data_IF_372159964959
#
_entry.id   IF_372159964959
#
_cell.length_a   1.000
_cell.length_b   1.000
_cell.length_c   1.000
_cell.angle_alpha   90.00
_cell.angle_beta   90.00
_cell.angle_gamma   90.00
#
_symmetry.space_group_name_H-M   'P 1'
#
loop_
_entity.id
_entity.type
_entity.pdbx_description
1 polymer ?
#
# COMPACT_ATOMS: atom_id res chain seq x y z
N UNK A 1 63.74 -20.27 -6.51
CA UNK A 1 62.68 -20.96 -7.81
C UNK A 1 61.38 -21.43 -6.60
N UNK A 2 61.48 -22.25 -5.40
CA UNK A 2 60.17 -22.64 -5.12
C UNK A 2 59.22 -21.38 -4.07
N UNK A 3 60.20 -20.38 -3.87
CA UNK A 3 59.16 -19.38 -3.09
C UNK A 3 58.53 -18.21 -4.16
N UNK A 4 59.09 -18.31 -5.65
CA UNK A 4 58.20 -17.38 -6.69
C UNK A 4 56.92 -18.22 -7.19
N UNK A 5 56.90 -19.57 -6.87
CA UNK A 5 56.12 -20.37 -7.50
C UNK A 5 54.88 -20.67 -6.44
N UNK A 6 55.47 -20.22 -5.23
CA UNK A 6 54.20 -20.72 -3.96
C UNK A 6 53.49 -18.92 -4.02
N UNK A 7 54.45 -18.15 -3.94
CA UNK A 7 53.59 -16.74 -4.30
C UNK A 7 52.73 -16.67 -5.31
N UNK A 8 53.10 -16.90 -6.81
CA UNK A 8 52.41 -17.22 -7.62
C UNK A 8 51.02 -18.07 -7.35
N UNK A 9 51.37 -19.02 -7.29
CA UNK A 9 49.99 -19.98 -6.81
C UNK A 9 49.33 -19.74 -5.64
N UNK A 10 49.90 -18.74 -4.97
CA UNK A 10 49.11 -17.86 -3.83
C UNK A 10 47.64 -16.76 -4.47
N UNK A 11 48.27 -16.19 -5.75
CA UNK A 11 47.76 -14.80 -6.09
C UNK A 11 47.00 -15.35 -7.08
N UNK A 12 47.36 -16.34 -7.97
CA UNK A 12 46.08 -17.27 -8.93
C UNK A 12 44.69 -17.88 -8.01
N UNK A 13 45.26 -18.74 -6.58
CA UNK A 13 44.16 -19.18 -6.02
C UNK A 13 43.12 -17.98 -5.51
N UNK A 14 43.65 -16.54 -5.47
CA UNK A 14 43.19 -15.36 -4.50
C UNK A 14 41.76 -14.92 -5.42
N UNK A 15 42.74 -14.79 -7.14
CA UNK A 15 42.26 -13.77 -8.22
C UNK A 15 40.77 -15.18 -8.61
N UNK A 16 40.87 -16.88 -8.48
CA UNK A 16 39.47 -17.43 -8.87
C UNK A 16 38.59 -17.56 -7.49
N UNK A 17 39.07 -17.36 -6.57
CA UNK A 17 38.49 -17.62 -5.29
C UNK A 17 37.06 -16.01 -5.55
N UNK A 18 37.78 -14.48 -6.04
CA UNK A 18 37.19 -13.27 -5.85
C UNK A 18 36.54 -13.61 -7.85
N UNK A 19 37.14 -14.58 -8.75
CA UNK A 19 35.77 -14.59 -10.28
C UNK A 19 34.80 -15.61 -9.48
N UNK A 20 35.10 -16.51 -8.62
CA UNK A 20 33.96 -17.53 -8.46
C UNK A 20 32.41 -16.38 -7.70
N UNK A 21 33.39 -15.62 -6.58
CA UNK A 21 32.08 -15.29 -5.92
C UNK A 21 31.52 -14.41 -6.78
N UNK A 22 32.39 -13.20 -7.59
CA UNK A 22 31.08 -12.29 -8.67
C UNK A 22 30.68 -13.39 -9.73
N UNK A 23 30.78 -14.03 -10.00
CA UNK A 23 29.83 -15.08 -11.02
C UNK A 23 28.76 -15.84 -9.75
N UNK A 24 28.91 -16.09 -8.40
CA UNK A 24 27.93 -16.44 -7.79
C UNK A 24 26.46 -15.05 -7.45
N UNK A 25 27.46 -14.32 -7.48
CA UNK A 25 26.91 -12.90 -6.75
C UNK A 25 25.84 -12.54 -8.60
N UNK A 26 26.52 -12.23 -9.66
CA UNK A 26 25.91 -11.80 -10.82
C UNK A 26 24.42 -13.24 -11.24
N UNK A 27 24.81 -14.10 -10.83
CA UNK A 27 23.60 -15.33 -11.01
C UNK A 27 22.47 -15.35 -10.02
N UNK A 28 22.73 -14.67 -8.78
CA UNK A 28 21.75 -14.38 -7.58
C UNK A 28 21.42 -13.18 -8.25
N UNK A 29 22.28 -12.15 -8.16
CA UNK A 29 21.17 -10.99 -9.27
C UNK A 29 19.89 -11.32 -10.24
N UNK A 30 20.74 -11.77 -11.41
CA UNK A 30 19.78 -12.22 -12.68
C UNK A 30 18.50 -13.44 -12.01
N UNK A 31 18.64 -14.10 -11.45
CA UNK A 31 17.25 -15.05 -10.97
C UNK A 31 16.88 -14.63 -9.97
N UNK A 32 17.48 -13.26 -9.30
CA UNK A 32 16.10 -12.36 -8.31
C UNK A 32 15.46 -11.32 -9.22
N UNK A 33 16.03 -10.86 -10.38
CA UNK A 33 15.45 -10.14 -11.34
C UNK A 33 14.27 -10.89 -12.49
N UNK A 34 14.82 -12.38 -12.61
CA UNK A 34 13.86 -12.80 -13.61
C UNK A 34 12.74 -13.30 -12.60
N UNK A 35 13.01 -13.32 -11.39
CA UNK A 35 11.57 -14.02 -10.44
C UNK A 35 10.88 -12.88 -10.41
N UNK A 36 11.64 -11.91 -10.28
CA UNK A 36 10.62 -10.33 -10.15
C UNK A 36 10.01 -9.92 -11.59
N UNK A 37 10.32 -10.27 -12.55
CA UNK A 37 9.93 -10.12 -13.60
C UNK A 37 8.70 -10.91 -13.97
N UNK A 38 8.99 -12.53 -13.70
CA UNK A 38 8.28 -13.59 -13.73
C UNK A 38 7.05 -12.87 -12.60
N UNK A 39 7.09 -12.40 -11.50
CA UNK A 39 6.04 -12.32 -10.76
C UNK A 39 5.44 -11.09 -11.25
N UNK A 40 5.68 -10.11 -11.55
CA UNK A 40 5.06 -8.51 -11.83
C UNK A 40 4.27 -9.21 -13.49
N UNK A 41 4.23 -9.88 -14.18
CA UNK A 41 4.19 -10.70 -15.24
C UNK A 41 2.32 -11.75 -14.70
N UNK A 42 2.91 -11.78 -13.56
CA UNK A 42 1.57 -12.73 -13.15
C UNK A 42 0.51 -11.67 -12.82
N UNK A 43 1.12 -10.94 -11.82
CA UNK A 43 0.63 -9.71 -11.45
C UNK A 43 -0.32 -8.75 -12.46
N UNK A 44 0.10 -8.58 -13.17
CA UNK A 44 -0.47 -7.75 -14.61
C UNK A 44 -1.70 -9.06 -15.41
N UNK A 45 -1.26 -10.01 -15.43
CA UNK A 45 -1.95 -10.99 -15.74
C UNK A 45 -3.80 -11.33 -15.09
N UNK A 46 -3.13 -11.02 -13.74
CA UNK A 46 -4.27 -11.20 -12.91
C UNK A 46 -5.13 -9.74 -12.93
N UNK A 47 -4.63 -8.61 -12.56
CA UNK A 47 -4.61 -7.40 -13.07
C UNK A 47 -6.36 -7.63 -13.88
N UNK A 48 -5.72 -7.70 -15.35
CA UNK A 48 -6.43 -7.81 -16.55
C UNK A 48 -7.36 -9.09 -16.58
N UNK A 49 -7.51 -9.74 -16.02
CA UNK A 49 -8.77 -10.90 -15.63
C UNK A 49 -10.03 -10.18 -14.58
N UNK A 50 -8.93 -9.87 -13.54
CA UNK A 50 -9.99 -9.18 -12.65
C UNK A 50 -11.12 -8.50 -13.41
N UNK A 51 -10.23 -7.35 -14.24
CA UNK A 51 -11.09 -6.10 -14.62
C UNK A 51 -12.02 -6.85 -15.81
N UNK A 52 -11.10 -8.26 -16.13
CA UNK A 52 -12.50 -8.65 -17.43
C UNK A 52 -13.75 -9.15 -16.79
N UNK A 53 -13.42 -9.93 -15.39
CA UNK A 53 -14.58 -10.16 -14.60
C UNK A 53 -15.20 -9.41 -14.15
N UNK A 54 -14.88 -8.13 -13.78
CA UNK A 54 -15.54 -7.21 -13.43
C UNK A 54 -16.69 -6.52 -13.91
N UNK A 55 -15.90 -6.60 -15.53
CA UNK A 55 -17.46 -6.09 -16.52
C UNK A 55 -18.01 -7.29 -16.61
N UNK A 56 -17.83 -8.16 -16.69
CA UNK A 56 -18.72 -9.43 -17.52
C UNK A 56 -19.94 -9.21 -16.15
N UNK A 57 -19.33 -9.39 -15.12
CA UNK A 57 -20.68 -9.10 -13.79
C UNK A 57 -21.34 -7.99 -13.80
N UNK A 58 -20.82 -6.93 -14.27
CA UNK A 58 -21.71 -5.24 -14.35
C UNK A 58 -22.64 -5.61 -15.47
N UNK A 59 -21.87 -6.00 -16.47
CA UNK A 59 -23.00 -6.47 -17.77
C UNK A 59 -23.75 -7.37 -17.79
N UNK A 60 -23.95 -8.55 -16.82
CA UNK A 60 -24.87 -9.44 -16.30
C UNK A 60 -25.70 -8.90 -15.14
N UNK A 61 -24.94 -8.42 -14.56
CA UNK A 61 -26.35 -7.53 -13.28
C UNK A 61 -26.83 -6.29 -14.70
N UNK A 62 -27.00 -6.00 -14.96
CA UNK A 62 -27.46 -4.70 -15.65
C UNK A 62 -28.18 -5.61 -16.67
N UNK A 63 -28.10 -6.75 -17.40
CA UNK A 63 -29.63 -7.43 -18.10
C UNK A 63 -29.93 -7.97 -17.23
N UNK A 64 -29.93 -8.87 -15.92
CA UNK A 64 -31.01 -9.10 -14.98
C UNK A 64 -31.54 -7.80 -14.60
N UNK A 65 -31.38 -7.15 -14.57
CA UNK A 65 -32.06 -5.61 -13.74
C UNK A 65 -32.94 -5.44 -14.93
N UNK A 66 -32.68 -5.24 -16.01
CA UNK A 66 -33.45 -4.60 -17.46
C UNK A 66 -34.65 -5.57 -17.51
N UNK A 67 -34.21 -6.87 -17.04
CA UNK A 67 -35.25 -8.35 -17.31
C UNK A 67 -36.28 -8.18 -16.37
N UNK A 68 -35.73 -8.01 -14.82
CA UNK A 68 -36.25 -8.02 -14.01
C UNK A 68 -37.68 -6.67 -14.04
N UNK A 69 -36.98 -5.51 -14.43
CA UNK A 69 -37.94 -4.56 -14.78
C UNK A 69 -39.24 -4.77 -15.41
N UNK A 70 -38.92 -5.49 -16.87
CA UNK A 70 -39.09 -5.66 -17.82
C UNK A 70 -40.62 -6.93 -16.69
N UNK A 71 -40.40 -8.00 -16.22
CA UNK A 71 -41.14 -8.94 -15.77
C UNK A 71 -42.40 -8.15 -15.27
N UNK A 72 -41.71 -7.11 -14.27
CA UNK A 72 -42.65 -6.57 -12.82
C UNK A 72 -43.32 -5.47 -13.91
N UNK A 73 -43.41 -4.64 -15.24
CA UNK A 73 -44.32 -3.81 -15.66
C UNK A 73 -44.69 -4.81 -16.73
N UNK A 74 -44.74 -5.68 -16.86
CA UNK A 74 -45.72 -6.94 -17.79
C UNK A 74 -46.45 -7.42 -16.44
N UNK A 75 -46.25 -7.79 -15.62
CA UNK A 75 -47.13 -8.15 -14.25
C UNK A 75 -47.85 -7.10 -13.72
N UNK A 76 -47.84 -5.84 -13.95
CA UNK A 76 -48.18 -4.69 -13.36
C UNK A 76 -49.40 -4.37 -14.52
N UNK A 77 -49.00 -4.13 -15.71
CA UNK A 77 -49.49 -3.68 -17.00
C UNK A 77 -51.03 -5.12 -16.84
N UNK A 78 -50.69 -6.52 -16.77
CA UNK A 78 -51.49 -7.28 -16.47
C UNK A 78 -52.27 -7.18 -15.45
N UNK A 79 -51.66 -6.76 -14.50
CA UNK A 79 -52.66 -6.64 -12.95
C UNK A 79 -53.81 -5.42 -13.36
N UNK A 80 -53.49 -4.24 -14.24
CA UNK A 80 -53.78 -3.19 -14.22
C UNK A 80 -55.31 -3.51 -15.23
N UNK A 81 -54.76 -3.94 -16.31
CA UNK A 81 -55.62 -4.64 -17.63
C UNK A 81 -56.74 -6.05 -16.71
N UNK A 82 -56.38 -6.49 -15.36
CA UNK A 82 -57.17 -7.16 -15.00
C UNK A 82 -58.59 -6.29 -13.87
N UNK A 83 -57.79 -4.90 -13.91
CA UNK A 83 -59.17 -4.23 -13.03
C UNK A 83 -60.86 -3.86 -13.53
N UNK A 84 -60.98 -4.34 -14.31
CA UNK A 84 -61.83 -3.60 -15.50
C UNK A 84 -63.32 -5.15 -15.10
N UNK A 85 -62.68 -6.52 -14.48
CA UNK A 85 -63.77 -7.64 -14.66
C UNK A 85 -63.10 -8.84 -13.77
N UNK A 86 -62.05 -9.20 -12.94
CA UNK A 86 -62.26 -10.33 -11.78
C UNK A 86 -61.27 -9.80 -10.93
N UNK A 87 -61.75 -10.40 -9.42
CA UNK A 87 -61.15 -10.59 -8.44
C UNK A 87 -60.08 -9.77 -7.86
N UNK A 88 -59.83 -8.32 -7.42
CA UNK A 88 -59.04 -7.39 -6.50
C UNK A 88 -58.03 -8.12 -5.73
N UNK A 89 -58.62 -9.07 -4.92
CA UNK A 89 -57.63 -9.62 -3.94
C UNK A 89 -56.49 -10.50 -3.90
N UNK A 90 -56.21 -10.92 -5.07
CA UNK A 90 -54.73 -11.76 -5.57
C UNK A 90 -53.94 -10.93 -6.26
N UNK A 91 -54.20 -9.80 -6.93
CA UNK A 91 -53.70 -8.81 -7.44
C UNK A 91 -53.11 -8.07 -5.95
N UNK A 92 -53.60 -7.71 -5.67
CA UNK A 92 -52.76 -6.91 -4.46
C UNK A 92 -51.91 -7.75 -3.59
N UNK A 93 -52.41 -8.81 -3.25
CA UNK A 93 -51.68 -9.88 -2.42
C UNK A 93 -50.02 -10.14 -3.61
N UNK A 94 -49.84 -10.23 -4.86
CA UNK A 94 -48.85 -10.30 -5.86
C UNK A 94 -48.06 -9.13 -5.73
N UNK A 95 -48.62 -7.91 -5.98
CA UNK A 95 -47.96 -6.32 -5.70
C UNK A 95 -47.55 -6.41 -4.21
N UNK A 96 -47.81 -6.95 -2.87
CA UNK A 96 -47.31 -6.96 -1.93
C UNK A 96 -45.52 -7.64 -2.31
N UNK A 97 -46.07 -9.10 -2.64
CA UNK A 97 -44.81 -10.07 -2.66
C UNK A 97 -43.97 -9.46 -3.41
N UNK A 98 -43.96 -8.38 -5.07
CA UNK A 98 -43.05 -8.08 -5.74
C UNK A 98 -42.36 -6.89 -5.16
N UNK A 99 -43.21 -6.08 -4.08
CA UNK A 99 -42.68 -4.79 -3.34
C UNK A 99 -41.83 -5.36 -2.34
N UNK A 100 -41.90 -6.67 -1.82
CA UNK A 100 -41.02 -7.32 -0.79
C UNK A 100 -40.02 -7.91 -1.48
N UNK A 101 -39.92 -8.22 -2.57
CA UNK A 101 -38.71 -8.68 -3.06
C UNK A 101 -37.84 -7.54 -3.61
N UNK A 102 -38.49 -6.43 -4.20
CA UNK A 102 -37.59 -5.19 -4.19
C UNK A 102 -36.86 -4.39 -2.99
N UNK A 103 -38.00 -5.01 -2.37
CA UNK A 103 -37.30 -4.57 -0.68
C UNK A 103 -35.61 -5.21 -0.32
N UNK A 104 -36.19 -6.40 -0.44
CA UNK A 104 -34.75 -7.73 -0.27
C UNK A 104 -33.54 -7.53 -1.20
N UNK A 105 -34.10 -6.85 -2.70
CA UNK A 105 -33.33 -6.93 -3.60
C UNK A 105 -32.20 -5.16 -3.08
N UNK A 106 -32.73 -4.66 -2.61
CA UNK A 106 -32.29 -3.24 -1.75
C UNK A 106 -31.62 -3.32 -0.71
N UNK A 107 -32.23 -4.18 0.16
CA UNK A 107 -31.37 -4.06 1.87
C UNK A 107 -30.46 -5.46 1.51
N UNK A 108 -30.26 -6.32 0.53
CA UNK A 108 -29.14 -7.02 0.27
C UNK A 108 -28.19 -6.56 -0.64
N UNK A 109 -28.29 -5.38 -0.97
CA UNK A 109 -26.95 -4.17 -1.54
C UNK A 109 -26.89 -3.29 -1.06
N UNK A 110 -27.84 -2.92 0.19
CA UNK A 110 -27.20 -1.74 0.96
C UNK A 110 -26.00 -3.00 2.28
N UNK A 111 -26.76 -3.97 2.27
CA UNK A 111 -25.19 -4.99 3.41
C UNK A 111 -24.18 -5.52 2.46
N UNK A 112 -24.26 -5.77 1.22
CA UNK A 112 -22.69 -5.38 0.28
C UNK A 112 -22.30 -4.63 0.72
N UNK A 113 -22.72 -3.25 0.56
CA UNK A 113 -22.21 -2.03 0.28
C UNK A 113 -21.68 -1.89 1.51
N UNK A 114 -22.03 -2.00 2.88
CA UNK A 114 -22.16 -1.59 4.12
C UNK A 114 -20.38 -2.72 4.57
N UNK A 115 -20.77 -3.74 3.74
CA UNK A 115 -19.56 -4.97 4.28
C UNK A 115 -18.21 -3.99 3.24
N UNK A 116 -18.12 -4.34 2.18
CA UNK A 116 -17.55 -3.37 1.47
C UNK A 116 -16.81 -2.41 1.81
N UNK A 117 -17.38 -1.44 2.74
CA UNK A 117 -17.33 -0.07 3.21
C UNK A 117 -16.45 -0.54 4.54
N UNK A 118 -16.72 -1.49 5.17
CA UNK A 118 -16.06 -2.25 6.44
C UNK A 118 -14.87 -2.75 6.34
N UNK A 119 -14.95 -3.81 5.13
CA UNK A 119 -13.37 -4.33 4.89
C UNK A 119 -12.59 -2.88 4.27
N UNK A 120 -12.55 -2.22 3.44
CA UNK A 120 -11.98 -0.69 3.22
C UNK A 120 -11.53 0.05 4.03
N UNK A 121 -12.24 -0.04 5.29
CA UNK A 121 -11.63 0.95 6.61
C UNK A 121 -11.14 -0.08 7.21
N UNK A 122 -11.13 -1.13 6.96
CA UNK A 122 -10.74 -2.40 8.35
C UNK A 122 -8.88 -2.72 7.29
N UNK A 123 -8.73 -2.43 5.95
CA UNK A 123 -7.77 -2.65 5.02
C UNK A 123 -7.13 -1.32 5.43
N UNK A 124 -7.75 0.15 5.32
CA UNK A 124 -6.72 1.36 5.56
C UNK A 124 -6.08 1.29 7.11
N UNK A 125 -6.86 0.77 7.84
CA UNK A 125 -6.04 0.63 9.19
C UNK A 125 -5.05 -0.42 9.38
N UNK A 126 -5.33 -1.36 8.73
CA UNK A 126 -4.24 -2.25 8.96
C UNK A 126 -2.27 -1.80 7.96
N UNK A 127 -3.05 -1.60 7.00
CA UNK A 127 -2.00 -0.50 6.03
C UNK A 127 -1.42 0.40 7.23
N UNK A 128 -1.66 1.03 7.81
CA UNK A 128 -1.60 2.34 8.84
C UNK A 128 -0.75 1.52 9.48
N UNK A 129 -1.15 0.79 10.06
CA UNK A 129 -0.19 -0.31 11.42
C UNK A 129 1.06 -0.58 10.38
N UNK A 130 1.21 -1.04 9.52
CA UNK A 130 1.70 -1.87 8.61
C UNK A 130 3.15 -0.79 8.25
N UNK A 131 2.99 0.56 8.03
CA UNK A 131 3.54 1.50 7.77
C UNK A 131 4.06 2.11 8.93
N UNK A 132 3.09 2.60 9.89
CA UNK A 132 4.11 2.58 11.18
C UNK A 132 5.37 1.37 11.72
N UNK A 133 4.83 0.33 11.89
CA UNK A 133 5.74 -0.67 12.02
C UNK A 133 7.39 -0.81 11.18
N UNK A 134 7.37 -0.57 10.18
CA UNK A 134 7.80 -0.12 8.85
C UNK A 134 8.74 1.06 8.74
N UNK A 135 8.61 2.08 9.06
CA UNK A 135 9.25 3.42 9.80
C UNK A 135 9.88 3.35 11.32
N UNK A 136 9.27 2.29 12.07
CA UNK A 136 9.73 1.90 13.12
C UNK A 136 11.42 1.42 12.89
N UNK A 137 10.93 0.13 12.25
CA UNK A 137 12.01 -0.59 11.93
C UNK A 137 13.02 0.25 11.06
N UNK A 138 12.64 1.07 9.91
CA UNK A 138 13.77 2.09 9.17
C UNK A 138 14.18 2.61 10.38
N UNK A 139 13.69 2.98 11.33
CA UNK A 139 15.04 4.40 12.18
C UNK A 139 15.74 3.30 13.09
N UNK A 140 15.00 1.83 13.79
CA UNK A 140 16.01 1.15 14.54
C UNK A 140 17.09 0.26 13.28
N UNK A 141 16.77 0.36 12.42
CA UNK A 141 18.27 0.06 11.13
C UNK A 141 19.15 1.62 10.98
N UNK A 142 18.71 1.98 10.84
CA UNK A 142 19.46 3.64 10.72
C UNK A 142 20.48 3.36 11.95
N UNK A 143 19.90 3.35 13.21
CA UNK A 143 20.86 3.33 14.36
C UNK A 143 21.85 2.40 14.49
N UNK A 144 21.27 0.73 14.23
CA UNK A 144 22.07 0.07 14.15
C UNK A 144 23.41 -0.20 13.02
N UNK A 145 22.92 0.56 12.17
CA UNK A 145 23.87 0.71 10.86
C UNK A 145 25.19 1.67 11.25
N UNK A 146 24.40 2.76 11.63
CA UNK A 146 25.15 4.09 12.13
C UNK A 146 26.31 3.99 13.75
N UNK A 147 25.66 2.59 14.34
CA UNK A 147 26.74 1.93 15.36
C UNK A 147 27.62 0.93 14.71
N UNK A 148 27.54 0.37 13.79
CA UNK A 148 28.46 -0.58 13.13
C UNK A 148 29.54 -0.35 12.49
N UNK A 149 28.82 1.06 11.56
CA UNK A 149 29.89 1.99 10.62
C UNK A 149 30.99 2.93 11.83
N UNK A 150 30.55 3.14 12.96
CA UNK A 150 31.69 3.71 14.30
C UNK A 150 32.12 3.02 15.04
N UNK A 151 32.04 1.58 14.87
CA UNK A 151 33.03 0.82 15.54
C UNK A 151 33.35 -0.14 14.28
N UNK A 152 34.78 0.57 13.57
CA UNK A 152 35.12 -0.13 11.90
C UNK A 152 35.77 -1.54 12.51
N UNK A 153 36.33 -1.76 13.95
CA UNK A 153 36.78 -3.04 14.51
C UNK A 153 35.81 -4.64 14.60
N UNK A 154 34.39 -4.47 15.21
CA UNK A 154 33.42 -5.06 14.66
C UNK A 154 33.77 -6.17 13.54
N UNK A 155 34.04 -6.11 12.60
CA UNK A 155 33.81 -6.73 11.02
C UNK A 155 32.76 -7.66 10.97
N UNK A 156 31.63 -6.62 11.30
CA UNK A 156 30.07 -6.35 11.17
C UNK A 156 30.19 -5.55 9.78
N UNK A 157 29.23 -6.39 8.88
CA UNK A 157 28.71 -5.79 8.23
C UNK A 157 27.32 -4.61 7.90
N UNK A 158 27.98 -3.23 8.04
CA UNK A 158 26.60 -2.29 8.65
C UNK A 158 25.57 -2.50 7.03
N UNK A 159 25.69 -3.59 6.16
CA UNK A 159 24.05 -3.73 5.21
C UNK A 159 24.11 -2.59 4.29
N UNK A 160 23.06 -2.93 3.46
CA UNK A 160 22.70 -1.99 2.13
C UNK A 160 22.19 -0.74 2.85
N UNK A 161 22.21 0.62 1.47
CA UNK A 161 21.53 1.62 2.25
C UNK A 161 20.40 1.51 2.29
N UNK A 162 19.98 2.56 3.37
CA UNK A 162 18.17 2.51 3.52
C UNK A 162 17.37 2.89 2.70
N UNK A 163 17.47 3.43 1.71
CA UNK A 163 16.84 4.44 0.43
C UNK A 163 16.19 3.73 0.14
N UNK A 164 16.23 2.26 -0.33
CA UNK A 164 15.72 1.20 -1.55
C UNK A 164 14.16 1.04 -0.64
N UNK A 165 13.97 1.04 0.92
CA UNK A 165 13.43 0.51 1.59
C UNK A 165 12.57 1.99 2.34
N UNK A 166 12.72 2.95 2.05
CA UNK A 166 11.29 4.00 2.24
C UNK A 166 10.13 3.42 1.33
N UNK A 167 9.26 3.47 1.99
CA UNK A 167 7.50 3.75 1.39
C UNK A 167 6.88 4.89 1.26
N UNK A 168 7.19 5.72 2.19
CA UNK A 168 6.57 6.91 1.72
C UNK A 168 6.70 7.43 -0.19
N UNK A 169 5.70 7.49 -0.94
CA UNK A 169 5.21 8.18 -1.63
C UNK A 169 6.29 9.66 -1.92
N UNK A 170 7.04 10.03 -2.92
CA UNK A 170 8.11 11.62 -3.14
C UNK A 170 7.28 12.20 -2.57
N UNK A 171 5.70 12.73 -2.45
CA UNK A 171 4.88 14.14 -2.34
C UNK A 171 4.43 13.58 -0.88
N UNK A 172 4.51 12.59 -0.15
CA UNK A 172 3.90 13.04 1.36
C UNK A 172 5.63 13.29 2.52
N UNK A 173 7.06 12.35 1.47
CA UNK A 173 8.37 12.81 2.23
C UNK A 173 8.75 14.12 1.71
N UNK A 174 8.25 14.98 0.52
CA UNK A 174 8.41 16.11 0.77
C UNK A 174 7.07 16.96 1.66
N UNK A 175 6.41 16.87 2.04
CA UNK A 175 5.47 17.65 3.01
C UNK A 175 6.36 17.55 4.32
N UNK A 176 6.31 16.21 4.58
CA UNK A 176 7.04 15.90 5.75
C UNK A 176 8.57 16.79 5.94
N UNK A 177 9.18 17.34 4.60
CA UNK A 177 10.49 17.63 4.56
C UNK A 177 10.21 19.31 4.76
N UNK A 178 9.30 19.49 4.37
CA UNK A 178 8.87 20.90 4.30
C UNK A 178 8.44 21.63 5.74
N UNK A 179 7.61 20.48 6.61
CA UNK A 179 7.41 20.72 7.89
C UNK A 179 8.49 20.57 8.64
N UNK A 180 9.60 19.65 8.67
CA UNK A 180 10.85 19.49 9.47
C UNK A 180 11.73 20.93 8.86
N UNK A 181 11.56 21.61 7.86
CA UNK A 181 12.52 22.54 7.84
C UNK A 181 11.90 23.95 8.37
N UNK A 182 10.14 23.40 8.33
CA UNK A 182 9.75 25.20 8.90
C UNK A 182 10.24 25.03 10.86
N UNK A 183 10.05 23.83 11.51
CA UNK A 183 9.98 23.69 12.61
C UNK A 183 11.57 23.91 13.01
N UNK A 184 13.07 23.86 12.03
CA UNK A 184 14.14 24.14 12.24
C UNK A 184 14.13 25.90 12.06
N UNK A 185 13.57 26.35 11.35
CA UNK A 185 13.88 27.93 11.04
C UNK A 185 13.21 28.29 12.63
N UNK A 186 12.11 28.36 12.87
CA UNK A 186 10.99 28.34 14.11
C UNK A 186 12.04 28.21 15.67
N UNK A 187 12.57 26.90 15.60
CA UNK A 187 13.56 26.79 16.57
C UNK A 187 14.52 27.64 17.06
N UNK A 188 15.04 28.14 15.48
CA UNK A 188 16.65 29.02 14.79
C UNK A 188 16.41 30.63 15.91
N UNK A 189 14.96 30.86 15.24
CA UNK A 189 14.60 32.20 15.96
C UNK A 189 13.83 32.49 17.37
N UNK A 190 13.57 31.31 17.73
CA UNK A 190 13.22 31.44 19.30
C UNK A 190 14.27 30.96 19.84
N UNK A 191 15.38 30.56 19.95
CA UNK A 191 16.77 30.90 20.20
C UNK A 191 17.20 32.21 20.20
N UNK A 192 17.41 32.36 19.00
CA UNK A 192 18.17 33.91 18.67
C UNK A 192 16.76 35.01 19.36
N UNK A 193 15.88 35.23 19.67
CA UNK A 193 15.28 35.63 20.91
C UNK A 193 15.01 35.37 22.05
N UNK A 194 15.64 34.44 22.58
CA UNK A 194 15.68 34.07 23.99
C UNK A 194 17.11 34.29 24.08
N UNK A 195 18.14 34.46 23.12
CA UNK A 195 19.40 34.68 23.18
C UNK A 195 19.88 36.45 23.75
N UNK A 196 18.98 36.98 22.82
CA UNK A 196 18.11 38.56 22.65
C UNK A 196 17.67 39.22 24.35
N UNK A 197 17.04 38.40 24.73
CA UNK A 197 16.02 38.47 25.99
C UNK A 197 17.20 38.37 27.35
N UNK A 198 18.11 36.90 27.03
CA UNK A 198 19.14 37.23 28.66
C UNK A 198 19.84 38.05 28.04
N UNK A 199 20.36 38.80 27.18
CA UNK A 199 21.00 39.88 26.96
C UNK A 199 21.07 41.08 27.59
N UNK A 200 19.38 41.24 27.42
CA UNK A 200 18.58 42.32 27.73
C UNK A 200 18.51 42.46 29.50
N UNK A 201 18.03 40.89 30.03
CA UNK A 201 18.39 40.73 31.70
C UNK A 201 19.66 40.84 32.17
N UNK A 202 20.70 40.37 31.55
CA UNK A 202 22.08 40.76 32.10
C UNK A 202 22.56 42.18 31.57
N UNK A 203 22.00 42.76 31.04
CA UNK A 203 22.49 44.34 30.89
C UNK A 203 21.68 44.76 32.36
N UNK A 204 20.73 44.42 32.13
CA UNK A 204 19.95 45.18 34.04
C UNK A 204 20.14 45.11 35.16
N UNK A 205 21.04 43.69 35.20
CA UNK A 205 21.74 43.80 36.47
C UNK A 205 22.94 44.06 36.99
N UNK A 206 23.47 44.67 35.85
CA UNK A 206 24.97 45.40 36.13
C UNK A 206 24.71 46.86 36.12
N UNK A 207 23.69 47.68 36.00
CA UNK A 207 23.46 49.47 36.45
C UNK A 207 22.84 49.80 37.79
#
# INVERSE_FOLDING_TARGET
MCLVIRGEMGKEHQEDKRAIRNRQQELSERSAVSALMFSQSQVKEAEDENSKLQLQVKELNEKYRSRLVWYLQDLSEYIDGLGEGKSLPEASKLRAHVDSMLQDVRSSYRAREEQLASAARSNKKRLQKITKTHHGLLIAYRVQREQILAQPQSGLDPGPPEAPFSLEPSELREETERELQQRRQDEARLEAQLQVALKKHGRFEVA
#
